data_IF_915223491048
#
_entry.id   IF_915223491048
#
_cell.length_a   1.000
_cell.length_b   1.000
_cell.length_c   1.000
_cell.angle_alpha   90.00
_cell.angle_beta   90.00
_cell.angle_gamma   90.00
#
_symmetry.space_group_name_H-M   'P 1'
#
loop_
_entity.id
_entity.type
_entity.pdbx_description
1 polymer ?
#
# COMPACT_ATOMS: atom_id res chain seq x y z
N UNK A 1 -9.52 -10.25 -7.41
CA UNK A 1 -8.83 -9.68 -6.30
C UNK A 1 -7.02 -9.80 -6.56
N UNK A 2 -6.13 -9.61 -7.22
CA UNK A 2 -5.11 -9.80 -7.58
C UNK A 2 -4.16 -10.12 -6.76
N UNK A 3 -4.06 -11.44 -6.46
CA UNK A 3 -3.27 -11.99 -5.62
C UNK A 3 -1.32 -11.74 -5.32
N UNK A 4 -0.78 -11.70 -6.79
CA UNK A 4 0.23 -11.06 -7.02
C UNK A 4 0.24 -9.79 -6.45
N UNK A 5 -0.27 -8.66 -6.39
CA UNK A 5 -0.55 -7.08 -6.36
C UNK A 5 -0.74 -6.95 -4.80
N UNK A 6 -1.14 -8.01 -4.32
CA UNK A 6 -1.09 -7.74 -2.99
C UNK A 6 0.53 -8.24 -2.13
N UNK A 7 0.65 -9.08 -2.98
CA UNK A 7 2.15 -10.07 -2.63
C UNK A 7 3.38 -9.20 -2.66
N UNK A 8 3.10 -8.45 -4.14
CA UNK A 8 3.98 -7.09 -4.45
C UNK A 8 3.98 -5.53 -3.34
N UNK A 9 2.50 -5.35 -2.55
CA UNK A 9 2.49 -4.74 -1.69
C UNK A 9 3.13 -4.95 -0.60
N UNK A 10 3.08 -5.98 -0.06
CA UNK A 10 3.18 -6.22 0.94
C UNK A 10 4.86 -6.43 1.02
N UNK A 11 5.45 -6.65 -0.08
CA UNK A 11 7.12 -7.03 -0.08
C UNK A 11 7.28 -5.43 -0.23
N UNK A 12 6.82 -4.50 -0.79
CA UNK A 12 7.15 -3.22 -0.80
C UNK A 12 7.04 -1.74 0.51
N UNK A 13 5.78 -2.53 1.39
CA UNK A 13 5.64 -1.57 2.45
C UNK A 13 6.56 -2.18 3.79
N UNK A 14 6.70 -3.68 3.50
CA UNK A 14 7.78 -4.56 4.38
C UNK A 14 9.03 -3.73 4.52
N UNK A 15 9.41 -3.86 2.90
CA UNK A 15 10.86 -3.26 2.94
C UNK A 15 11.11 -1.58 3.13
N UNK A 16 10.38 -0.86 2.83
CA UNK A 16 10.44 0.48 3.44
C UNK A 16 9.69 0.62 4.76
N UNK A 17 9.01 -0.12 5.83
CA UNK A 17 9.22 -0.06 7.22
C UNK A 17 10.61 -0.54 8.01
N UNK A 18 11.28 -1.48 7.30
CA UNK A 18 12.47 -2.17 7.83
C UNK A 18 13.88 -1.32 7.27
N UNK A 19 13.80 -0.49 6.36
CA UNK A 19 14.40 0.49 5.67
C UNK A 19 14.28 1.55 5.19
N UNK A 20 14.27 2.28 6.59
CA UNK A 20 13.33 3.92 6.35
C UNK A 20 14.58 4.80 5.97
N UNK A 21 16.00 4.39 5.56
CA UNK A 21 16.78 5.47 5.25
C UNK A 21 17.60 5.12 3.72
N UNK A 22 16.66 4.18 3.22
CA UNK A 22 17.56 3.52 1.98
C UNK A 22 16.94 4.22 1.15
N UNK A 23 18.25 4.38 -0.11
CA UNK A 23 17.67 5.54 -0.85
C UNK A 23 16.73 4.45 -2.15
N UNK A 24 16.23 3.82 -2.09
CA UNK A 24 15.24 3.06 -3.02
C UNK A 24 14.10 3.18 -2.44
N UNK A 25 13.75 3.84 -1.26
CA UNK A 25 12.23 4.51 -0.74
C UNK A 25 11.71 4.44 -1.61
N UNK A 26 11.84 6.03 -2.41
CA UNK A 26 11.14 6.94 -3.48
C UNK A 26 10.84 6.16 -4.16
N UNK A 27 11.96 4.88 -5.13
CA UNK A 27 11.14 4.23 -5.91
C UNK A 27 10.40 3.13 -5.34
N UNK A 28 10.23 2.77 -4.27
CA UNK A 28 9.41 1.83 -4.13
C UNK A 28 8.11 2.36 -3.26
N UNK A 29 7.85 3.71 -3.00
CA UNK A 29 6.92 3.99 -2.89
C UNK A 29 6.23 5.30 -4.07
N UNK A 30 6.78 5.14 -5.25
CA UNK A 30 5.99 5.29 -6.35
C UNK A 30 5.41 4.55 -6.65
N UNK A 31 6.17 2.66 -6.60
CA UNK A 31 5.54 1.85 -6.94
C UNK A 31 3.90 1.58 -6.17
N UNK A 32 3.97 2.05 -4.83
CA UNK A 32 2.94 1.41 -4.10
C UNK A 32 2.02 2.59 -4.60
N UNK A 33 1.97 3.60 -5.05
CA UNK A 33 1.06 4.76 -5.58
C UNK A 33 0.72 4.48 -6.68
N UNK A 34 1.28 3.66 -7.76
CA UNK A 34 0.91 3.17 -8.99
C UNK A 34 0.02 1.93 -8.99
N UNK A 35 0.17 1.19 -8.15
CA UNK A 35 -0.66 -0.07 -7.74
C UNK A 35 -2.33 0.31 -6.91
N UNK A 36 -1.78 1.33 -5.99
CA UNK A 36 -3.43 2.10 -6.02
C UNK A 36 -4.24 2.33 -6.72
N UNK A 37 -3.47 2.83 -7.91
CA UNK A 37 -3.69 3.35 -8.52
C UNK A 37 -4.62 2.35 -9.59
N UNK A 38 -3.83 1.58 -10.08
CA UNK A 38 -4.48 0.06 -10.33
C UNK A 38 -5.80 -0.87 -9.83
N UNK A 39 -5.51 -0.64 -8.97
CA UNK A 39 -6.52 -1.24 -7.68
C UNK A 39 -7.73 -0.45 -7.59
N UNK A 40 -7.87 0.82 -7.49
CA UNK A 40 -8.83 1.90 -7.84
C UNK A 40 -9.46 1.26 -8.92
N UNK A 41 -8.74 1.77 -10.05
CA UNK A 41 -9.33 1.63 -11.54
C UNK A 41 -9.94 0.17 -11.72
N UNK A 42 -9.72 -0.93 -11.30
CA UNK A 42 -10.01 -1.98 -11.31
C UNK A 42 -11.91 -2.15 -10.35
N UNK A 43 -11.36 -1.53 -8.83
CA UNK A 43 -12.35 -2.14 -8.11
C UNK A 43 -12.67 -0.75 -7.09
N UNK A 44 -12.59 0.37 -7.86
CA UNK A 44 -12.91 1.26 -6.91
C UNK A 44 -12.53 1.42 -5.55
N UNK A 45 -13.15 2.06 -4.80
CA UNK A 45 -12.89 2.79 -3.28
C UNK A 45 -12.73 1.70 -2.28
N UNK A 46 -14.02 0.60 -2.77
CA UNK A 46 -13.88 -0.55 -2.25
C UNK A 46 -12.60 -1.51 -1.91
N UNK A 47 -12.70 -0.96 -3.32
CA UNK A 47 -11.13 -2.09 -3.36
C UNK A 47 -9.55 -2.08 -2.50
N UNK A 48 -9.76 -0.62 -2.36
CA UNK A 48 -8.68 -0.17 -1.94
C UNK A 48 -8.84 -0.07 -0.26
N UNK A 49 -9.80 0.01 0.23
CA UNK A 49 -10.17 -0.52 1.71
C UNK A 49 -10.21 -1.75 2.31
N UNK A 50 -10.12 -2.71 1.14
CA UNK A 50 -9.79 -4.24 1.60
C UNK A 50 -8.60 -4.19 1.25
N UNK A 51 -7.78 -3.78 0.40
CA UNK A 51 -6.69 -4.07 0.30
C UNK A 51 -5.82 -3.85 1.31
N UNK A 52 -6.33 -2.37 1.60
CA UNK A 52 -5.36 -1.72 2.69
C UNK A 52 -5.56 -2.46 4.18
N UNK A 53 -6.79 -2.90 4.47
CA UNK A 53 -7.75 -3.78 5.38
C UNK A 53 -6.63 -4.81 5.38
N UNK A 54 -6.20 -5.55 4.21
CA UNK A 54 -5.61 -6.90 4.33
C UNK A 54 -4.51 -6.48 4.61
N UNK A 55 -3.87 -5.62 3.86
CA UNK A 55 -2.34 -5.39 4.11
C UNK A 55 -2.10 -5.20 5.34
N UNK A 56 -2.72 -4.23 6.13
CA UNK A 56 -2.40 -3.47 7.63
C UNK A 56 -2.41 -5.04 8.21
N UNK A 57 -3.22 -5.82 8.45
CA UNK A 57 -2.97 -6.38 9.03
C UNK A 57 -2.30 -8.33 8.87
N UNK A 58 -2.03 -8.36 7.57
CA UNK A 58 -1.17 -8.91 7.30
C UNK A 58 0.47 -8.34 7.72
N UNK A 59 0.94 -7.41 7.73
CA UNK A 59 2.44 -6.38 7.95
C UNK A 59 2.37 -6.57 9.27
N UNK A 60 1.18 -6.06 10.14
CA UNK A 60 1.26 -6.21 11.55
C UNK A 60 1.67 -7.70 12.09
N UNK A 61 1.23 -8.97 11.35
CA UNK A 61 1.23 -9.84 11.94
C UNK A 61 2.57 -10.66 11.44
N UNK A 62 2.85 -10.15 10.55
CA UNK A 62 4.38 -10.62 9.92
C UNK A 62 5.45 -10.37 10.42
N UNK A 63 5.62 -8.70 10.44
CA UNK A 63 6.52 -7.70 11.50
C UNK A 63 6.66 -6.76 12.23
N UNK A 64 5.30 -6.69 13.23
CA UNK A 64 4.87 -5.94 13.59
C UNK A 64 4.68 -4.45 13.85
N UNK A 65 4.70 -4.13 12.68
CA UNK A 65 4.55 -2.52 12.24
C UNK A 65 3.63 -2.36 11.43
N UNK A 66 2.76 -1.33 11.94
CA UNK A 66 1.90 -0.91 11.05
C UNK A 66 2.07 0.25 9.81
N UNK A 67 1.34 -0.32 8.37
CA UNK A 67 1.56 0.11 7.59
C UNK A 67 0.86 1.67 6.76
N UNK A 68 0.04 2.00 8.11
CA UNK A 68 -0.79 2.87 7.44
C UNK A 68 -0.46 4.52 7.19
N UNK A 69 0.73 4.40 7.52
CA UNK A 69 2.01 5.55 7.22
C UNK A 69 2.11 5.43 5.40
N UNK A 70 1.40 4.81 4.56
CA UNK A 70 1.54 4.26 3.12
C UNK A 70 0.03 4.81 2.83
N UNK A 71 -1.00 5.22 3.74
CA UNK A 71 -2.44 5.81 3.07
C UNK A 71 -2.14 7.01 2.07
N UNK A 72 -1.59 8.13 2.63
CA UNK A 72 -1.61 9.26 2.09
C UNK A 72 -1.26 9.01 0.39
N UNK A 73 -0.37 7.92 0.18
CA UNK A 73 0.29 8.23 -0.84
C UNK A 73 -0.70 7.53 -2.05
N UNK A 74 -1.71 7.38 -1.61
CA UNK A 74 -3.18 6.96 -2.57
C UNK A 74 -4.11 8.25 -2.66
N UNK A 75 -4.03 9.39 -1.58
CA UNK A 75 -5.00 10.56 -1.69
C UNK A 75 -4.68 11.05 -3.15
N UNK A 76 -5.80 11.68 -3.51
CA UNK A 76 -6.50 12.34 -4.66
C UNK A 76 -6.49 11.42 -6.11
N UNK A 77 -6.65 10.20 -5.80
CA UNK A 77 -7.26 9.52 -6.65
C UNK A 77 -8.95 9.31 -6.60
N UNK A 78 -9.37 9.45 -5.34
CA UNK A 78 -10.78 9.67 -5.11
C UNK A 78 -10.73 10.57 -3.81
N UNK A 79 -11.97 11.75 -3.87
CA UNK A 79 -12.34 12.53 -3.00
C UNK A 79 -12.49 12.15 -1.36
N UNK A 80 -12.64 10.48 -1.45
CA UNK A 80 -13.42 9.91 -0.57
C UNK A 80 -11.81 9.04 0.72
N UNK A 81 -11.14 9.03 -0.41
CA UNK A 81 -9.52 8.76 0.10
C UNK A 81 -8.41 9.95 0.77
N UNK A 82 -8.90 10.32 2.18
CA UNK A 82 -7.97 11.27 2.25
C UNK A 82 -7.34 11.26 3.52
N UNK A 83 -6.10 11.46 3.38
CA UNK A 83 -5.27 10.77 4.79
C UNK A 83 -4.44 11.56 5.56
#
# INVERSE_FOLDING_TARGET
MDFMLEEELVDLMTFCLEHPESLEIEQKKTRISEIGKELYEDGGIDALENFAFVLKNRIIEEIGKDPSQFRPLWNGLTEEWNY
#
